data_IF_323217531145
#
_entry.id   IF_323217531145
#
_cell.length_a   1.000
_cell.length_b   1.000
_cell.length_c   1.000
_cell.angle_alpha   90.00
_cell.angle_beta   90.00
_cell.angle_gamma   90.00
#
_symmetry.space_group_name_H-M   'P 1'
#
loop_
_entity.id
_entity.type
_entity.pdbx_description
1 polymer ?
#
# COMPACT_ATOMS: atom_id res chain seq x y z
N UNK A 1 -46.20 5.45 54.36
CA UNK A 1 -46.78 6.21 53.22
C UNK A 1 -45.71 6.24 52.76
N UNK A 2 -45.26 5.97 51.19
CA UNK A 2 -44.19 6.05 49.98
C UNK A 2 -43.02 5.78 50.26
N UNK A 3 -42.77 4.78 49.70
CA UNK A 3 -42.79 4.21 48.26
C UNK A 3 -41.51 5.02 47.62
N UNK A 4 -40.15 4.46 47.36
CA UNK A 4 -39.07 4.80 46.38
C UNK A 4 -38.95 3.32 46.36
N UNK A 5 -39.02 2.78 45.28
CA UNK A 5 -38.45 1.37 44.47
C UNK A 5 -37.76 1.95 43.52
N UNK A 6 -36.25 1.72 43.93
CA UNK A 6 -34.92 2.15 43.06
C UNK A 6 -35.10 0.81 41.80
N UNK A 7 -35.44 1.12 40.69
CA UNK A 7 -35.59 0.56 39.51
C UNK A 7 -33.67 0.57 39.26
N UNK A 8 -33.54 -0.73 39.83
CA UNK A 8 -31.99 -1.30 39.53
C UNK A 8 -32.41 -1.43 37.72
N UNK A 9 -31.37 -0.67 36.88
CA UNK A 9 -31.80 -1.53 35.33
C UNK A 9 -30.98 -2.41 35.30
N UNK A 10 -31.52 -3.89 34.70
CA UNK A 10 -31.09 -4.92 34.66
C UNK A 10 -30.43 -4.64 33.34
N UNK A 11 -28.99 -5.00 33.45
CA UNK A 11 -28.39 -4.76 31.56
C UNK A 11 -28.69 -6.62 31.50
N UNK A 12 -29.44 -6.26 30.36
CA UNK A 12 -29.89 -7.77 29.82
C UNK A 12 -28.65 -8.02 29.11
N UNK A 13 -28.74 -9.77 30.04
CA UNK A 13 -27.48 -10.48 29.13
C UNK A 13 -27.04 -10.64 28.28
N UNK A 14 -28.07 -10.47 27.12
CA UNK A 14 -28.13 -10.35 25.53
C UNK A 14 -27.05 -9.29 24.93
N UNK A 15 -27.15 -8.27 25.51
CA UNK A 15 -26.07 -7.15 25.03
C UNK A 15 -24.95 -7.75 25.29
N UNK A 16 -24.43 -8.45 26.13
CA UNK A 16 -22.71 -8.59 26.51
C UNK A 16 -22.84 -9.64 25.29
N UNK A 17 -23.07 -10.82 25.25
CA UNK A 17 -22.74 -12.06 24.62
C UNK A 17 -22.71 -11.48 23.02
N UNK A 18 -23.71 -10.52 22.30
CA UNK A 18 -23.38 -9.79 21.39
C UNK A 18 -22.19 -9.03 21.11
N UNK A 19 -22.01 -8.52 21.90
CA UNK A 19 -20.77 -7.79 21.73
C UNK A 19 -19.62 -8.23 22.12
N UNK A 20 -19.53 -9.33 23.06
CA UNK A 20 -18.22 -10.29 22.82
C UNK A 20 -18.29 -11.00 21.29
N UNK A 21 -19.27 -11.48 20.89
CA UNK A 21 -19.15 -11.91 19.99
C UNK A 21 -18.48 -11.47 18.20
N UNK A 22 -18.84 -10.00 18.32
CA UNK A 22 -18.23 -8.85 17.73
C UNK A 22 -16.62 -8.49 17.72
N UNK A 23 -16.12 -8.82 18.96
CA UNK A 23 -15.04 -8.39 19.09
C UNK A 23 -14.33 -9.74 18.60
N UNK A 24 -14.69 -11.02 18.67
CA UNK A 24 -14.34 -12.11 18.28
C UNK A 24 -14.22 -12.22 16.96
N UNK A 25 -15.02 -11.72 16.38
CA UNK A 25 -15.10 -11.69 14.77
C UNK A 25 -13.91 -10.84 14.21
N UNK A 26 -13.68 -9.35 15.03
CA UNK A 26 -13.05 -8.22 15.05
C UNK A 26 -11.27 -8.98 14.92
N UNK A 27 -11.12 -9.68 15.76
CA UNK A 27 -10.07 -10.33 15.97
C UNK A 27 -9.44 -11.05 15.24
N UNK A 28 -10.47 -12.39 14.93
CA UNK A 28 -10.08 -13.04 13.56
C UNK A 28 -9.85 -12.59 12.22
N UNK A 29 -11.07 -11.71 12.14
CA UNK A 29 -10.41 -10.22 10.72
C UNK A 29 -8.79 -10.00 10.75
N UNK A 30 -8.39 -9.48 11.70
CA UNK A 30 -7.08 -9.26 12.17
C UNK A 30 -6.03 -9.97 11.62
N UNK A 31 -6.29 -11.59 12.94
CA UNK A 31 -5.53 -12.46 12.27
C UNK A 31 -5.56 -13.04 11.01
N UNK A 32 -6.63 -13.06 10.20
CA UNK A 32 -6.86 -13.75 9.20
C UNK A 32 -5.47 -12.18 7.76
N UNK A 33 -5.50 -11.15 8.89
CA UNK A 33 -4.81 -10.18 7.27
C UNK A 33 -3.27 -10.54 7.89
N UNK A 34 -2.95 -10.63 9.75
CA UNK A 34 -1.68 -10.55 9.66
C UNK A 34 -1.21 -11.86 9.22
N UNK A 35 -1.62 -12.97 9.18
CA UNK A 35 -1.09 -14.37 8.51
C UNK A 35 -0.65 -13.99 7.18
N UNK A 36 -2.05 -13.62 6.63
CA UNK A 36 -1.39 -13.17 5.07
C UNK A 36 -0.74 -12.37 4.56
N UNK A 37 -0.50 -11.42 5.44
CA UNK A 37 0.61 -10.28 5.46
C UNK A 37 2.32 -11.07 5.55
N UNK A 38 1.89 -11.97 6.58
CA UNK A 38 3.60 -12.22 6.56
C UNK A 38 4.00 -13.62 5.74
N UNK A 39 2.52 -14.26 5.38
CA UNK A 39 2.63 -15.29 4.25
C UNK A 39 3.24 -14.51 3.13
N UNK A 40 3.06 -12.94 2.57
CA UNK A 40 3.06 -12.92 1.34
C UNK A 40 4.42 -12.00 1.57
N UNK A 41 4.89 -11.87 2.40
CA UNK A 41 6.22 -10.59 2.44
C UNK A 41 7.51 -11.64 3.27
N UNK A 42 7.31 -13.01 3.85
CA UNK A 42 7.99 -14.16 4.81
C UNK A 42 8.41 -15.05 3.96
N UNK A 43 7.19 -15.65 3.62
CA UNK A 43 7.53 -17.18 4.09
C UNK A 43 6.93 -17.65 2.08
N UNK A 44 6.49 -17.13 1.81
CA UNK A 44 5.75 -17.55 0.08
C UNK A 44 5.37 -15.96 -0.71
N UNK A 45 6.03 -15.81 -0.81
CA UNK A 45 5.91 -14.31 -1.64
C UNK A 45 5.67 -15.03 -3.12
N UNK A 46 5.97 -15.70 -3.55
CA UNK A 46 5.32 -16.04 -5.17
C UNK A 46 3.89 -16.88 -4.96
N UNK A 47 3.56 -17.20 -3.85
CA UNK A 47 2.44 -17.50 -3.65
C UNK A 47 1.27 -16.15 -3.34
N UNK A 48 1.66 -15.11 -3.15
CA UNK A 48 0.81 -14.38 -3.13
C UNK A 48 -0.54 -13.95 -3.32
N UNK A 49 -0.76 -14.20 -4.85
CA UNK A 49 -1.85 -14.40 -5.36
C UNK A 49 -2.65 -15.31 -4.75
N UNK A 50 -2.65 -16.76 -4.85
CA UNK A 50 -2.99 -17.89 -3.86
C UNK A 50 -3.88 -17.33 -2.89
N UNK A 51 -2.41 -17.09 -1.65
CA UNK A 51 -2.80 -16.89 -0.83
C UNK A 51 -3.27 -15.48 -0.38
N UNK A 52 -3.62 -14.98 -0.90
CA UNK A 52 -4.58 -13.52 -0.81
C UNK A 52 -5.61 -13.78 -1.13
N UNK A 53 -5.74 -14.41 -2.64
CA UNK A 53 -7.43 -14.64 -2.70
C UNK A 53 -7.96 -15.61 -1.82
N UNK A 54 -7.23 -16.71 -0.90
CA UNK A 54 -8.01 -17.69 0.13
C UNK A 54 -8.28 -16.51 1.42
N UNK A 55 -6.82 -16.23 1.77
CA UNK A 55 -7.46 -14.94 2.51
C UNK A 55 -8.95 -13.97 2.47
N UNK A 56 -8.94 -13.58 1.44
CA UNK A 56 -10.26 -12.24 1.07
C UNK A 56 -11.17 -13.70 1.21
N UNK A 57 -11.00 -14.87 0.73
CA UNK A 57 -12.81 -15.83 0.97
C UNK A 57 -12.91 -15.96 2.31
N UNK A 58 -11.46 -16.07 3.06
CA UNK A 58 -11.98 -16.17 4.80
C UNK A 58 -12.57 -15.49 5.71
N UNK A 59 -12.21 -13.89 5.03
CA UNK A 59 -12.70 -12.66 5.65
C UNK A 59 -14.04 -12.66 4.70
N UNK A 60 -14.50 -12.68 4.31
CA UNK A 60 -15.83 -12.88 3.47
C UNK A 60 -16.44 -13.57 3.98
N UNK A 61 -16.30 -15.06 4.00
CA UNK A 61 -17.06 -16.06 4.89
C UNK A 61 -17.07 -15.42 6.31
N UNK A 62 -15.88 -15.36 7.32
CA UNK A 62 -16.30 -14.86 8.03
C UNK A 62 -16.95 -13.05 8.74
N UNK A 63 -17.32 -12.36 7.55
CA UNK A 63 -17.85 -11.44 7.47
C UNK A 63 -19.24 -11.97 7.54
N UNK A 64 -19.72 -12.44 6.49
CA UNK A 64 -20.88 -13.24 6.25
C UNK A 64 -21.52 -13.79 6.97
N UNK A 65 -20.61 -15.06 7.90
CA UNK A 65 -21.44 -15.53 8.85
C UNK A 65 -21.53 -14.52 10.54
N UNK A 66 -21.19 -13.28 10.56
CA UNK A 66 -21.46 -12.20 11.12
C UNK A 66 -22.56 -11.70 11.28
N UNK A 67 -23.27 -11.69 9.97
CA UNK A 67 -24.40 -11.20 9.51
C UNK A 67 -24.08 -9.74 8.49
N UNK A 68 -23.10 -9.48 8.52
CA UNK A 68 -22.42 -8.36 7.14
C UNK A 68 -23.33 -7.80 6.20
N UNK A 69 -24.37 -7.82 5.44
CA UNK A 69 -24.59 -7.62 4.28
C UNK A 69 -23.58 -7.42 2.82
N UNK A 70 -23.89 -7.67 1.58
CA UNK A 70 -22.76 -6.64 0.87
C UNK A 70 -23.03 -5.87 0.49
N UNK A 71 -23.83 -4.62 1.09
CA UNK A 71 -23.95 -3.33 1.03
C UNK A 71 -22.97 -2.47 1.96
N UNK A 72 -22.57 -3.21 2.83
CA UNK A 72 -22.23 -2.67 3.89
C UNK A 72 -20.63 -3.30 4.24
N UNK A 73 -20.49 -4.25 2.93
CA UNK A 73 -19.07 -4.80 2.45
C UNK A 73 -18.18 -3.61 1.30
N UNK A 74 -19.48 -2.77 0.99
CA UNK A 74 -19.09 -1.91 0.00
C UNK A 74 -19.26 -2.67 -1.87
N UNK A 75 -19.81 -3.68 -1.79
CA UNK A 75 -20.33 -4.21 -3.18
C UNK A 75 -21.53 -3.32 -3.48
N UNK A 76 -22.11 -1.90 -3.12
CA UNK A 76 -23.00 -1.42 -2.96
C UNK A 76 -22.58 -0.58 -4.80
N UNK A 77 -23.69 -0.04 -5.48
CA UNK A 77 -23.19 1.17 -6.31
C UNK A 77 -21.82 0.62 -7.50
N UNK A 78 -21.82 -0.15 -7.47
CA UNK A 78 -20.72 -0.51 -8.68
C UNK A 78 -20.56 0.06 -10.27
N UNK A 79 -21.76 0.43 -10.29
CA UNK A 79 -21.62 1.11 -11.91
C UNK A 79 -21.21 2.46 -11.51
N UNK A 80 -21.50 3.10 -10.57
CA UNK A 80 -20.57 5.01 -9.92
C UNK A 80 -19.70 4.42 -9.54
N UNK A 81 -18.80 2.91 -9.03
CA UNK A 81 -17.88 3.00 -8.42
C UNK A 81 -16.88 2.88 -9.62
N UNK A 82 -17.29 2.16 -10.29
CA UNK A 82 -16.47 1.95 -11.86
C UNK A 82 -16.18 3.08 -12.41
N UNK A 83 -17.36 4.27 -12.45
CA UNK A 83 -17.29 5.53 -13.31
C UNK A 83 -16.46 6.56 -12.67
N UNK A 84 -16.46 6.28 -10.88
CA UNK A 84 -15.19 7.47 -10.24
C UNK A 84 -13.63 6.73 -10.58
N UNK A 85 -13.73 5.38 -10.40
CA UNK A 85 -12.39 4.28 -10.25
C UNK A 85 -11.89 4.60 -11.43
N UNK A 86 -13.06 4.32 -12.74
CA UNK A 86 -12.22 4.64 -14.24
C UNK A 86 -12.02 6.27 -14.68
N UNK A 87 -12.77 6.88 -14.19
CA UNK A 87 -12.00 8.90 -14.20
C UNK A 87 -10.74 8.51 -13.83
N UNK A 88 -10.71 7.89 -12.14
CA UNK A 88 -9.32 8.23 -11.68
C UNK A 88 -8.26 7.32 -12.29
N UNK A 89 -8.54 6.15 -12.74
CA UNK A 89 -7.21 5.30 -13.26
C UNK A 89 -6.75 6.22 -14.86
N UNK A 90 -7.93 6.36 -15.50
CA UNK A 90 -7.50 7.34 -16.75
C UNK A 90 -6.92 8.81 -16.64
N UNK A 91 -6.95 9.35 -15.25
CA UNK A 91 -6.43 10.27 -14.44
C UNK A 91 -4.63 9.89 -14.28
N UNK A 92 -4.35 8.70 -13.30
CA UNK A 92 -3.52 8.19 -13.32
C UNK A 92 -2.53 7.83 -14.40
N UNK A 93 -3.10 7.13 -15.52
CA UNK A 93 -2.70 7.04 -17.06
C UNK A 93 -2.04 7.99 -17.62
N UNK A 94 -2.89 9.15 -17.47
CA UNK A 94 -2.31 10.27 -18.01
C UNK A 94 -1.34 11.39 -17.28
N UNK A 95 -1.54 10.73 -16.41
CA UNK A 95 0.12 11.52 -15.33
C UNK A 95 1.47 10.69 -15.48
N UNK A 96 0.96 9.47 -15.96
CA UNK A 96 2.22 8.59 -16.04
C UNK A 96 2.71 9.13 -17.51
N UNK A 97 1.16 9.41 -18.69
CA UNK A 97 2.04 9.61 -20.06
C UNK A 97 2.81 11.22 -20.38
N UNK A 98 2.04 11.93 -19.67
CA UNK A 98 2.65 13.19 -19.44
C UNK A 98 4.13 13.21 -18.93
N UNK A 99 4.43 12.43 -17.93
CA UNK A 99 5.57 12.17 -17.49
C UNK A 99 6.28 11.58 -18.05
N UNK A 100 6.53 10.43 -19.11
CA UNK A 100 7.31 10.02 -20.17
C UNK A 100 7.54 11.06 -21.05
N UNK A 101 6.21 11.87 -21.65
CA UNK A 101 6.43 12.85 -22.65
C UNK A 101 7.63 13.79 -22.38
N UNK A 102 7.45 13.91 -21.52
CA UNK A 102 8.53 15.33 -20.97
C UNK A 102 9.83 14.82 -20.48
N UNK A 103 11.09 14.94 -21.33
CA UNK A 103 12.40 14.46 -20.98
C UNK A 103 12.90 14.80 -19.63
N UNK A 104 12.58 16.10 -18.95
CA UNK A 104 12.83 16.41 -17.89
C UNK A 104 12.78 15.51 -16.71
N UNK A 105 11.24 14.86 -17.08
CA UNK A 105 10.62 14.17 -15.87
C UNK A 105 10.78 12.88 -16.13
N UNK A 106 11.38 11.82 -16.90
CA UNK A 106 11.41 10.59 -17.44
C UNK A 106 11.99 9.52 -16.40
N UNK A 107 13.60 9.88 -15.88
CA UNK A 107 14.03 9.42 -14.87
C UNK A 107 13.62 8.88 -13.46
N UNK A 108 11.83 10.02 -13.50
CA UNK A 108 10.94 9.09 -12.29
C UNK A 108 10.07 8.45 -12.20
N UNK A 109 9.88 7.96 -13.96
CA UNK A 109 9.33 7.32 -14.12
C UNK A 109 9.95 5.90 -14.80
N UNK A 110 11.49 5.42 -14.81
CA UNK A 110 12.06 4.52 -14.84
C UNK A 110 12.14 3.59 -13.88
N UNK A 111 11.49 3.05 -13.19
CA UNK A 111 11.57 2.06 -12.62
C UNK A 111 12.78 0.54 -13.01
N UNK A 112 13.83 0.66 -12.16
CA UNK A 112 14.91 -0.01 -12.80
C UNK A 112 14.36 -1.90 -11.74
N UNK A 113 13.64 -1.72 -11.14
CA UNK A 113 12.99 -2.97 -10.31
C UNK A 113 12.09 -3.75 -11.43
N UNK A 114 11.45 -2.94 -12.62
CA UNK A 114 10.44 -2.88 -13.23
C UNK A 114 11.03 -3.25 -14.67
N UNK A 115 11.78 -2.41 -14.83
CA UNK A 115 12.83 -2.92 -16.04
C UNK A 115 14.08 -3.87 -15.78
N UNK A 116 14.06 -4.54 -14.62
CA UNK A 116 14.79 -5.78 -14.45
C UNK A 116 14.20 -7.10 -14.68
N UNK A 117 12.82 -6.78 -15.09
CA UNK A 117 12.11 -7.99 -14.72
C UNK A 117 11.76 -8.37 -16.22
N UNK A 118 11.78 -9.81 -16.68
CA UNK A 118 11.72 -9.90 -18.44
C UNK A 118 9.92 -9.77 -18.44
N UNK A 119 9.98 -9.27 -19.66
CA UNK A 119 8.49 -8.57 -20.41
C UNK A 119 7.43 -9.45 -19.79
N UNK A 120 7.48 -10.66 -19.69
CA UNK A 120 6.58 -11.52 -19.24
C UNK A 120 5.90 -11.22 -17.68
N UNK A 121 7.31 -11.58 -17.03
CA UNK A 121 6.80 -11.42 -15.55
C UNK A 121 6.49 -10.05 -15.47
N UNK A 122 6.57 -8.69 -15.96
CA UNK A 122 6.48 -7.89 -15.59
C UNK A 122 4.35 -7.53 -16.12
N UNK A 123 4.38 -8.16 -16.99
CA UNK A 123 2.96 -8.29 -17.23
C UNK A 123 2.09 -9.48 -15.99
N UNK A 124 2.90 -10.48 -15.78
CA UNK A 124 2.75 -11.43 -14.87
C UNK A 124 2.41 -10.46 -13.19
N UNK A 125 3.02 -9.80 -12.91
CA UNK A 125 3.36 -8.69 -11.72
C UNK A 125 2.11 -7.30 -11.81
N UNK A 126 1.90 -6.85 -13.56
CA UNK A 126 0.70 -5.89 -13.52
C UNK A 126 -0.59 -6.43 -13.42
N UNK A 127 -0.66 -7.51 -14.06
CA UNK A 127 -1.82 -8.20 -14.66
C UNK A 127 -2.59 -9.37 -13.40
N UNK A 128 -1.60 -10.01 -12.83
CA UNK A 128 -1.73 -10.84 -11.51
C UNK A 128 -1.34 -10.48 -9.96
N UNK A 129 -0.07 -10.71 -9.94
CA UNK A 129 0.08 -10.11 -8.73
C UNK A 129 -0.26 -8.93 -7.85
N UNK A 130 -0.09 -7.69 -8.70
CA UNK A 130 -1.17 -6.11 -8.13
C UNK A 130 -2.33 -6.94 -7.77
N UNK A 131 -3.05 -6.91 -9.08
CA UNK A 131 -4.34 -6.90 -8.79
C UNK A 131 -5.09 -8.31 -7.87
N UNK A 132 -4.41 -9.22 -8.04
CA UNK A 132 -4.82 -10.47 -6.84
C UNK A 132 -4.07 -10.33 -5.31
N UNK A 133 -2.51 -10.60 -5.57
CA UNK A 133 -2.27 -10.48 -4.91
C UNK A 133 -1.85 -9.49 -3.72
N UNK A 134 -2.36 -7.96 -4.64
CA UNK A 134 -2.35 -7.05 -3.26
C UNK A 134 -3.47 -6.16 -3.52
N UNK A 135 -4.88 -5.39 -4.13
CA UNK A 135 -5.22 -5.21 -4.25
C UNK A 135 -6.31 -5.55 -3.75
N UNK A 136 -7.24 -7.33 -3.93
CA UNK A 136 -7.96 -7.78 -4.13
C UNK A 136 -7.87 -8.08 -2.40
N UNK A 137 -7.02 -8.34 -2.21
CA UNK A 137 -6.78 -8.82 -0.46
C UNK A 137 -6.77 -7.45 0.38
N UNK A 138 -6.42 -6.68 0.04
CA UNK A 138 -5.95 -5.26 0.51
C UNK A 138 -7.34 -3.89 0.44
N UNK A 139 -8.37 -4.20 -0.43
CA UNK A 139 -9.61 -3.66 -0.75
C UNK A 139 -10.54 -4.30 0.05
N UNK A 140 -10.76 -5.43 -0.11
CA UNK A 140 -11.51 -6.71 0.66
C UNK A 140 -11.57 -6.27 1.71
N UNK A 141 -10.42 -6.38 2.50
CA UNK A 141 -10.12 -6.75 3.77
C UNK A 141 -10.04 -5.75 4.92
N UNK A 142 -9.16 -4.15 4.08
CA UNK A 142 -8.97 -3.44 4.87
C UNK A 142 -10.92 -2.35 4.82
N UNK A 143 -10.65 -2.46 3.46
CA UNK A 143 -12.13 -1.32 3.04
C UNK A 143 -13.12 -2.18 3.23
N UNK A 144 -13.59 -3.41 3.17
CA UNK A 144 -14.88 -4.19 2.88
C UNK A 144 -14.95 -4.64 4.43
N UNK A 145 -14.20 -5.51 4.50
CA UNK A 145 -14.49 -6.33 5.79
C UNK A 145 -14.23 -5.45 7.39
N UNK A 146 -12.72 -5.96 7.64
CA UNK A 146 -11.84 -4.62 8.72
C UNK A 146 -13.00 -3.20 9.45
N UNK A 147 -12.97 -2.57 8.17
CA UNK A 147 -14.19 -1.29 7.77
C UNK A 147 -15.80 -1.61 8.38
N UNK A 148 -16.28 -2.32 7.77
CA UNK A 148 -17.61 -2.35 8.09
C UNK A 148 -17.85 -3.45 9.09
N UNK A 149 -16.76 -4.30 10.13
CA UNK A 149 -16.84 -4.62 11.46
C UNK A 149 -16.72 -3.35 12.31
N UNK A 150 -15.42 -2.75 12.31
CA UNK A 150 -15.25 -1.52 12.89
C UNK A 150 -16.70 -0.33 12.99
N UNK A 151 -17.20 -0.31 12.13
CA UNK A 151 -18.25 0.96 11.54
C UNK A 151 -19.48 0.35 12.73
N UNK A 152 -19.83 -1.00 12.37
CA UNK A 152 -21.20 -1.97 13.43
C UNK A 152 -20.57 -1.71 14.89
N UNK A 153 -19.67 -1.93 15.37
CA UNK A 153 -18.78 -1.56 16.73
C UNK A 153 -18.77 -0.42 17.03
N UNK A 154 -18.32 0.74 16.76
CA UNK A 154 -17.79 1.60 17.09
C UNK A 154 -17.99 3.37 16.38
N UNK A 155 -18.77 2.95 14.88
CA UNK A 155 -19.29 3.80 14.24
C UNK A 155 -18.28 4.43 13.04
N UNK A 156 -18.80 4.94 12.16
CA UNK A 156 -17.99 5.29 10.68
C UNK A 156 -16.94 5.81 10.88
N UNK A 157 -16.73 7.14 11.80
CA UNK A 157 -15.47 7.63 12.27
C UNK A 157 -14.63 7.02 12.76
N UNK A 158 -14.23 6.13 13.86
CA UNK A 158 -13.01 5.04 13.96
C UNK A 158 -13.34 4.28 12.83
N UNK A 159 -14.23 3.78 12.78
CA UNK A 159 -14.20 2.73 11.26
C UNK A 159 -12.64 3.55 10.13
N UNK A 160 -12.69 4.28 9.64
CA UNK A 160 -11.73 5.07 8.76
C UNK A 160 -10.48 5.40 9.07
N UNK A 161 -10.60 5.60 10.86
CA UNK A 161 -9.44 6.10 11.21
C UNK A 161 -8.75 4.67 11.90
N UNK A 162 -9.49 3.68 12.13
CA UNK A 162 -8.63 2.70 12.89
C UNK A 162 -8.40 1.68 11.41
N UNK A 163 -9.52 1.43 10.27
CA UNK A 163 -8.55 0.83 9.33
C UNK A 163 -7.50 1.40 9.08
N UNK A 164 -7.48 2.91 8.21
CA UNK A 164 -6.20 3.45 7.90
C UNK A 164 -5.20 2.95 8.39
N UNK A 165 -4.89 3.25 10.15
CA UNK A 165 -3.88 3.12 10.62
C UNK A 165 -3.46 1.69 10.58
N UNK A 166 -4.32 0.46 10.62
CA UNK A 166 -3.98 -0.28 10.52
C UNK A 166 -3.70 -1.23 9.10
N UNK A 167 -4.19 -0.38 8.16
CA UNK A 167 -3.29 -0.25 6.44
C UNK A 167 -2.19 0.74 6.56
N UNK A 168 -1.92 0.95 7.30
CA UNK A 168 -0.22 2.01 7.48
C UNK A 168 0.76 0.96 8.06
N UNK A 169 0.06 0.23 9.02
CA UNK A 169 0.71 -0.92 9.81
C UNK A 169 1.11 -2.11 8.57
N UNK A 170 0.11 -2.65 8.18
CA UNK A 170 0.34 -3.66 6.85
C UNK A 170 1.23 -3.14 5.84
N UNK A 171 1.97 -2.24 5.97
CA UNK A 171 2.97 -1.53 5.05
C UNK A 171 4.36 -1.78 5.60
N UNK A 172 4.73 -2.32 6.64
CA UNK A 172 5.91 -2.23 7.50
C UNK A 172 7.05 -3.11 7.20
N UNK A 173 6.53 -4.75 6.46
CA UNK A 173 7.39 -5.46 6.21
C UNK A 173 7.76 -4.74 4.64
N UNK A 174 6.30 -4.72 3.88
CA UNK A 174 7.05 -3.98 2.27
C UNK A 174 8.10 -2.91 2.85
N UNK A 175 7.97 -1.71 3.33
CA UNK A 175 8.69 -1.01 3.49
C UNK A 175 10.29 -1.14 3.78
N UNK A 176 10.13 -1.89 5.10
CA UNK A 176 11.05 -2.61 5.54
C UNK A 176 12.31 -3.49 4.08
N UNK A 177 11.63 -3.80 3.45
CA UNK A 177 12.56 -4.61 2.60
C UNK A 177 13.35 -4.02 1.01
N UNK A 178 11.81 -2.36 1.12
CA UNK A 178 11.88 -1.51 -0.01
C UNK A 178 13.47 -0.44 0.52
N UNK A 179 13.35 -0.39 2.03
CA UNK A 179 14.37 0.36 2.16
C UNK A 179 15.81 -0.31 2.03
N UNK A 180 15.79 -1.94 2.59
CA UNK A 180 16.97 -2.33 2.48
C UNK A 180 17.42 -2.75 0.62
N UNK A 181 16.13 -2.80 -0.26
CA UNK A 181 16.49 -2.69 -1.56
C UNK A 181 17.17 -1.72 -2.39
N UNK A 182 16.80 -0.44 -1.75
CA UNK A 182 17.53 0.82 -2.62
C UNK A 182 17.76 1.65 -1.71
N UNK A 183 19.49 1.22 -1.60
CA UNK A 183 20.31 2.47 -0.68
C UNK A 183 20.30 4.00 -1.30
N UNK A 184 19.36 4.66 -2.46
CA UNK A 184 19.03 5.85 -2.53
C UNK A 184 17.83 6.63 -1.92
N UNK A 185 16.96 5.46 -2.14
CA UNK A 185 15.60 5.84 -0.61
C UNK A 185 16.31 6.02 0.49
N UNK A 186 17.10 5.47 1.05
CA UNK A 186 17.63 5.63 2.35
C UNK A 186 18.99 7.06 2.67
N UNK A 187 19.26 7.24 1.24
CA UNK A 187 20.30 8.20 1.21
C UNK A 187 19.47 9.63 1.01
N UNK A 188 17.63 9.63 0.69
CA UNK A 188 16.83 10.84 0.80
C UNK A 188 16.31 10.95 1.97
N UNK A 189 16.19 9.84 2.79
CA UNK A 189 15.37 9.68 4.21
C UNK A 189 16.40 10.56 5.38
N UNK A 190 17.87 10.58 4.83
CA UNK A 190 18.89 11.16 5.45
C UNK A 190 19.12 12.44 5.21
N UNK A 191 18.23 13.01 4.09
CA UNK A 191 18.57 14.66 3.69
C UNK A 191 19.54 14.91 2.80
N UNK A 192 20.52 13.40 2.28
CA UNK A 192 20.94 13.70 1.17
C UNK A 192 20.84 13.82 -0.40
N UNK A 193 20.71 14.68 -1.10
CA UNK A 193 20.56 15.81 -2.31
C UNK A 193 20.68 14.34 -3.62
N UNK A 194 19.53 14.21 -4.13
CA UNK A 194 19.77 13.41 -5.10
C UNK A 194 20.57 13.88 -6.46
N UNK A 195 21.74 13.42 -6.14
CA UNK A 195 22.48 13.98 -7.67
C UNK A 195 24.12 14.26 -6.83
N UNK A 196 24.39 13.79 -5.86
CA UNK A 196 26.15 14.13 -5.46
C UNK A 196 26.86 12.75 -5.55
N UNK A 197 26.63 12.97 -7.34
CA UNK A 197 28.00 11.76 -7.89
C UNK A 197 29.23 12.99 -7.45
N UNK A 198 30.29 11.35 -7.19
CA UNK A 198 31.16 11.56 -6.62
C UNK A 198 31.94 12.33 -7.70
N UNK A 199 32.34 13.69 -8.17
CA UNK A 199 32.70 14.50 -8.58
C UNK A 199 33.44 16.12 -8.20
N UNK A 200 34.77 16.26 -7.92
CA UNK A 200 35.39 17.35 -7.48
C UNK A 200 35.69 17.47 -6.37
N UNK A 201 37.57 17.16 -6.20
CA UNK A 201 38.61 17.77 -5.60
C UNK A 201 37.90 19.35 -5.87
N UNK A 202 37.66 20.21 -4.57
CA UNK A 202 36.88 21.23 -4.59
C UNK A 202 36.65 21.92 -2.85
N UNK A 203 37.19 22.82 -2.67
CA UNK A 203 37.32 23.28 -1.06
C UNK A 203 36.14 23.27 0.00
N UNK A 204 35.89 22.55 0.59
CA UNK A 204 35.29 22.26 2.16
C UNK A 204 34.84 23.50 2.99
N UNK A 205 33.34 23.94 2.39
CA UNK A 205 32.44 25.43 2.84
C UNK A 205 31.61 24.91 3.54
N UNK A 206 31.46 25.15 4.94
CA UNK A 206 30.49 24.97 6.17
C UNK A 206 29.07 24.70 5.54
N UNK A 207 28.46 23.80 6.37
CA UNK A 207 27.12 23.68 6.51
C UNK A 207 27.15 22.29 7.82
N UNK A 208 26.97 22.70 9.03
CA UNK A 208 26.47 22.07 10.58
C UNK A 208 26.42 20.55 10.20
N UNK A 209 26.92 19.57 9.70
CA UNK A 209 26.35 18.54 9.75
C UNK A 209 27.99 17.46 10.63
N UNK A 210 27.72 17.20 11.87
CA UNK A 210 28.85 16.43 12.40
C UNK A 210 28.88 14.91 11.63
N UNK A 211 30.55 15.18 10.49
CA UNK A 211 30.24 13.96 9.65
C UNK A 211 30.20 12.62 10.44
N UNK A 212 29.82 12.24 11.04
CA UNK A 212 29.14 10.97 11.72
C UNK A 212 29.07 10.49 10.35
N UNK A 213 28.83 8.99 10.29
CA UNK A 213 28.12 8.16 9.27
C UNK A 213 26.83 7.93 9.74
N UNK A 214 26.05 8.28 8.85
CA UNK A 214 24.37 8.22 9.42
C UNK A 214 24.30 6.59 9.78
N UNK A 215 23.77 6.47 10.72
CA UNK A 215 22.97 5.02 11.73
C UNK A 215 22.27 4.45 10.39
N UNK A 216 22.44 3.26 9.49
CA UNK A 216 21.70 2.47 8.90
C UNK A 216 20.04 2.27 9.40
N UNK A 217 20.46 1.97 10.48
CA UNK A 217 19.27 1.56 11.37
C UNK A 217 18.09 2.75 11.63
N UNK A 218 18.46 3.78 11.79
CA UNK A 218 17.75 5.26 11.40
C UNK A 218 16.79 5.26 10.41
N UNK A 219 17.86 5.24 8.80
CA UNK A 219 17.63 5.65 7.88
C UNK A 219 16.28 4.59 7.21
N UNK A 220 16.31 3.03 7.88
CA UNK A 220 15.59 2.37 7.52
C UNK A 220 14.59 2.85 8.67
N UNK A 221 14.12 3.25 9.68
CA UNK A 221 12.95 3.79 10.36
C UNK A 221 12.30 4.62 9.93
N UNK A 222 12.98 5.99 9.19
CA UNK A 222 12.70 6.59 8.59
C UNK A 222 11.83 6.54 7.36
N UNK A 223 12.07 5.47 6.72
CA UNK A 223 11.51 5.22 5.79
C UNK A 223 10.51 4.00 5.61
N UNK A 224 10.28 3.37 6.90
CA UNK A 224 9.01 2.85 7.55
C UNK A 224 8.04 3.46 8.07
N UNK A 225 8.95 4.47 8.52
CA UNK A 225 7.78 5.62 9.28
C UNK A 225 6.46 6.54 8.44
N UNK A 226 7.95 6.81 7.35
CA UNK A 226 7.39 7.55 6.13
C UNK A 226 6.10 6.71 5.17
N UNK A 227 6.67 5.76 5.39
CA UNK A 227 5.72 4.61 4.34
C UNK A 227 4.49 4.26 4.62
N UNK A 228 4.45 4.23 6.83
CA UNK A 228 3.66 3.77 6.80
C UNK A 228 2.17 5.05 7.00
N UNK A 229 3.07 5.92 7.43
CA UNK A 229 2.01 7.51 7.90
C UNK A 229 1.90 7.75 6.43
N UNK A 230 2.52 7.67 4.87
CA UNK A 230 1.94 7.79 3.65
C UNK A 230 0.84 7.23 3.41
N UNK A 231 0.71 5.44 3.39
CA UNK A 231 0.27 4.84 3.48
C UNK A 231 -1.35 4.75 3.98
N UNK A 232 -1.43 4.98 5.01
CA UNK A 232 -2.07 5.27 6.61
C UNK A 232 -3.07 6.38 5.72
N UNK A 233 -2.61 7.76 5.31
CA UNK A 233 -3.60 8.81 4.82
C UNK A 233 -4.30 8.73 3.46
N UNK A 234 -3.27 7.40 2.38
CA UNK A 234 -4.08 6.56 1.59
C UNK A 234 -5.22 6.30 2.12
N UNK A 235 -4.91 5.22 2.94
CA UNK A 235 -6.12 4.64 3.35
C UNK A 235 -7.32 5.48 3.59
N UNK A 236 -7.22 6.59 4.26
CA UNK A 236 -7.94 7.26 4.48
C UNK A 236 -8.99 8.06 3.49
N UNK A 237 -8.08 8.17 2.39
CA UNK A 237 -8.65 9.06 1.01
C UNK A 237 -9.36 7.55 -0.02
N UNK A 238 -9.20 6.44 0.71
CA UNK A 238 -9.81 5.18 -0.16
C UNK A 238 -11.00 4.90 0.46
N UNK A 239 -11.01 4.90 1.76
CA UNK A 239 -12.19 4.70 2.60
C UNK A 239 -13.26 5.68 2.10
N UNK A 240 -12.83 7.13 1.75
CA UNK A 240 -13.43 8.06 1.12
C UNK A 240 -14.11 7.59 -0.40
N UNK A 241 -13.00 7.49 -0.66
CA UNK A 241 -13.64 6.46 -2.42
C UNK A 241 -14.71 5.75 -2.40
N UNK A 242 -14.71 5.00 -1.47
CA UNK A 242 -15.19 4.13 -0.86
C UNK A 242 -17.05 3.80 -0.61
N UNK A 243 -16.68 5.36 0.63
CA UNK A 243 -18.29 5.73 0.71
C UNK A 243 -18.92 6.62 -0.28
N UNK A 244 -18.04 7.30 -1.31
CA UNK A 244 -18.80 7.75 -2.46
C UNK A 244 -19.07 6.51 -3.60
N UNK A 245 -18.31 5.67 -4.13
CA UNK A 245 -18.58 4.71 -5.35
C UNK A 245 -19.05 3.00 -4.80
N UNK A 246 -18.70 2.21 -3.40
CA UNK A 246 -18.45 1.17 -3.10
C UNK A 246 -17.05 1.01 -3.41
N UNK A 247 -16.77 -0.56 -3.33
CA UNK A 247 -14.75 -0.89 -3.51
C UNK A 247 -14.24 -0.91 -4.47
N UNK A 248 -15.45 -0.49 -5.80
CA UNK A 248 -14.67 -0.95 -7.14
C UNK A 248 -13.72 0.66 -7.77
N UNK A 249 -14.36 1.75 -6.64
CA UNK A 249 -14.14 2.91 -6.87
C UNK A 249 -12.17 3.31 -6.84
N UNK A 250 -11.92 2.69 -5.00
CA UNK A 250 -10.88 2.56 -4.34
C UNK A 250 -9.54 1.26 -5.17
N UNK A 251 -10.60 0.00 -5.69
CA UNK A 251 -9.89 -0.51 -6.16
C UNK A 251 -9.45 -0.61 -7.59
N UNK A 252 -10.07 0.33 -8.42
CA UNK A 252 -9.50 0.69 -10.16
C UNK A 252 -8.23 1.30 -9.56
N UNK A 253 -8.65 2.66 -8.49
CA UNK A 253 -7.57 3.34 -8.43
C UNK A 253 -6.63 3.05 -8.01
N UNK A 254 -6.68 1.59 -7.16
CA UNK A 254 -4.97 1.00 -6.91
C UNK A 254 -4.24 0.15 -7.38
N UNK A 255 -5.06 -0.41 -8.24
CA UNK A 255 -4.94 -1.18 -9.72
C UNK A 255 -4.35 -0.17 -10.38
N UNK A 256 -5.02 1.06 -10.82
CA UNK A 256 -3.88 1.88 -11.72
C UNK A 256 -2.69 2.22 -11.20
N UNK A 257 -2.74 2.77 -10.49
CA UNK A 257 -1.23 3.07 -9.25
C UNK A 257 -0.14 2.03 -9.33
N UNK A 258 -0.85 0.81 -8.59
CA UNK A 258 0.36 0.19 -8.78
C UNK A 258 0.54 -0.91 -10.03
N UNK A 259 -0.19 -1.07 -10.87
CA UNK A 259 0.20 -1.42 -11.91
C UNK A 259 0.51 -0.84 -13.46
N UNK A 260 0.35 0.36 -13.63
CA UNK A 260 0.48 1.67 -14.58
C UNK A 260 2.07 2.01 -14.75
N UNK A 261 3.14 1.69 -13.71
CA UNK A 261 4.27 1.99 -12.99
C UNK A 261 4.63 0.44 -13.95
N UNK A 262 4.79 -0.61 -13.99
CA UNK A 262 5.29 -1.84 -14.55
C UNK A 262 5.31 -1.57 -16.57
N UNK A 263 3.76 -0.88 -16.44
CA UNK A 263 3.53 -0.41 -18.24
C UNK A 263 4.62 0.55 -18.96
N UNK A 264 4.58 1.48 -17.69
CA UNK A 264 4.75 2.99 -18.08
C UNK A 264 6.58 3.05 -18.07
N UNK A 265 7.10 2.12 -16.98
CA UNK A 265 8.49 2.27 -17.01
C UNK A 265 8.87 1.39 -18.52
N UNK A 266 8.90 0.76 -19.42
CA UNK A 266 8.83 -0.08 -20.27
C UNK A 266 8.48 0.65 -21.88
N UNK A 267 7.85 1.91 -21.49
CA UNK A 267 6.80 2.81 -22.42
C UNK A 267 8.05 4.02 -22.55
N UNK A 268 8.87 4.03 -21.46
CA UNK A 268 9.54 5.75 -21.70
C UNK A 268 10.75 5.40 -22.42
N UNK A 269 10.95 6.13 -23.44
CA UNK A 269 11.96 6.13 -24.53
C UNK A 269 13.58 6.35 -23.31
N UNK A 270 14.37 5.56 -24.27
CA UNK A 270 16.11 5.28 -23.49
C UNK A 270 16.05 6.72 -23.52
N UNK A 271 16.46 7.52 -22.32
CA UNK A 271 17.69 8.75 -22.77
C UNK A 271 18.77 8.74 -23.49
N UNK A 272 18.93 10.01 -24.86
CA UNK A 272 19.50 9.42 -25.77
C UNK A 272 21.10 9.73 -24.70
N UNK A 273 21.84 9.04 -24.95
CA UNK A 273 23.50 8.72 -24.63
C UNK A 273 24.30 10.45 -24.73
N UNK A 274 24.43 10.90 -23.58
CA UNK A 274 25.08 11.76 -23.42
C UNK A 274 26.47 11.91 -24.38
N UNK A 275 26.57 12.31 -25.55
CA UNK A 275 27.83 12.42 -25.82
C UNK A 275 29.10 12.75 -24.95
N UNK A 276 29.70 11.79 -24.05
CA UNK A 276 30.74 11.92 -23.51
C UNK A 276 31.16 11.35 -22.18
N UNK A 277 29.98 10.28 -22.00
CA UNK A 277 30.91 9.09 -21.07
C UNK A 277 31.18 8.25 -22.25
N UNK A 278 32.44 7.72 -22.83
CA UNK A 278 32.65 6.38 -23.36
C UNK A 278 32.73 5.32 -22.07
N UNK A 279 32.29 4.09 -22.76
CA UNK A 279 32.59 2.73 -21.75
C UNK A 279 33.92 3.06 -21.65
N UNK A 280 34.69 2.75 -20.51
CA UNK A 280 35.51 2.41 -19.86
C UNK A 280 35.77 1.20 -20.89
N UNK A 281 36.55 0.33 -21.28
CA UNK A 281 37.14 -0.70 -21.68
C UNK A 281 37.18 -1.90 -20.71
N UNK A 282 36.56 -2.66 -20.94
CA UNK A 282 36.87 -3.88 -19.88
C UNK A 282 38.59 -4.50 -19.75
N UNK A 283 39.47 -4.51 -18.80
CA UNK A 283 40.20 -4.65 -18.33
C UNK A 283 40.56 -6.38 -19.36
N UNK A 284 41.72 -6.57 -20.51
CA UNK A 284 42.01 -8.07 -20.52
C UNK A 284 42.29 -8.76 -19.33
N UNK A 285 41.30 -9.89 -19.97
CA UNK A 285 42.12 -11.02 -18.82
C UNK A 285 43.44 -11.89 -19.62
N UNK A 286 44.74 -12.04 -19.21
CA UNK A 286 45.82 -12.58 -19.68
C UNK A 286 45.33 -13.67 -20.01
N UNK A 287 45.79 -14.45 -20.86
CA UNK A 287 45.50 -16.07 -21.06
C UNK A 287 46.13 -16.98 -20.23
#
# INVERSE_FOLDING_TARGET
MGGADGEAGERTPVGGAVTAGRRVTLAGAVAVLVAANVLNNRLAPRLAPLTSAVATGALLALARRSGLSWSELGFHRRSRGLRIGGALASAVAAVYGAGIAIPATRRFFRDERALSLSTARAFEEALLQVPIGTVLLEEVGFRGVLHALLARSYGPRPAVVVSSALFGLWHVLPAMDMATANPALSGLASGEAPGGGASGDGPRGGGGGDGRPADPRLEVSRVVVGSVAATGLAGAVFCELRRRGGLAAPALLHVATNSLGYLFARLAPAEPFRQGERPVPAPEHPA
#
